data_IF_328667440852
#
_entry.id   IF_328667440852
#
_cell.length_a   1.000
_cell.length_b   1.000
_cell.length_c   1.000
_cell.angle_alpha   90.00
_cell.angle_beta   90.00
_cell.angle_gamma   90.00
#
_symmetry.space_group_name_H-M   'P 1'
#
loop_
_entity.id
_entity.type
_entity.pdbx_description
1 polymer ?
#
# COMPACT_ATOMS: atom_id res chain seq x y z
N UNK A 1 50.10 43.53 -16.25
CA UNK A 1 49.37 44.38 -15.29
C UNK A 1 48.04 43.10 -15.57
N UNK A 2 48.25 42.44 -14.91
CA UNK A 2 46.70 41.24 -14.93
C UNK A 2 45.63 41.73 -14.22
N UNK A 3 44.83 42.05 -14.61
CA UNK A 3 43.11 42.08 -14.53
C UNK A 3 42.57 40.78 -13.83
N UNK A 4 42.71 40.26 -13.07
CA UNK A 4 41.85 39.36 -12.40
C UNK A 4 40.53 39.89 -12.37
N UNK A 5 39.26 39.13 -13.18
CA UNK A 5 37.95 39.55 -13.24
C UNK A 5 37.12 38.73 -12.17
N UNK A 6 36.18 40.17 -11.58
CA UNK A 6 35.02 38.89 -10.94
C UNK A 6 35.30 37.41 -9.59
N UNK A 7 36.12 37.72 -8.69
CA UNK A 7 35.43 37.16 -7.76
C UNK A 7 34.43 37.62 -6.85
N UNK A 8 33.33 36.60 -7.19
CA UNK A 8 32.08 36.87 -6.08
C UNK A 8 32.38 36.90 -4.70
N UNK A 9 31.71 37.80 -4.07
CA UNK A 9 31.82 37.46 -2.34
C UNK A 9 31.54 36.46 -1.91
N UNK A 10 32.89 35.53 -1.03
CA UNK A 10 33.17 34.65 -0.77
C UNK A 10 31.49 33.98 -0.07
N UNK A 11 30.74 34.74 0.49
CA UNK A 11 29.17 34.47 0.82
C UNK A 11 28.19 34.13 -0.18
N UNK A 12 28.51 34.63 -1.62
CA UNK A 12 27.71 34.07 -2.97
C UNK A 12 28.28 32.25 -2.97
N UNK A 13 29.33 32.42 -3.10
CA UNK A 13 29.77 30.92 -3.38
C UNK A 13 29.19 30.09 -2.48
N UNK A 14 28.97 30.48 -1.06
CA UNK A 14 28.76 29.70 -0.04
C UNK A 14 26.99 29.43 -0.10
N UNK A 15 26.25 30.44 -0.37
CA UNK A 15 24.84 30.38 -0.94
C UNK A 15 24.75 29.51 -1.55
N UNK A 16 25.27 29.13 -3.01
CA UNK A 16 25.36 28.72 -4.20
C UNK A 16 25.72 26.89 -3.92
N UNK A 17 27.21 26.89 -3.05
CA UNK A 17 27.31 25.41 -2.81
C UNK A 17 26.17 24.42 -1.84
N UNK A 18 25.79 26.13 -1.02
CA UNK A 18 24.44 25.00 0.12
C UNK A 18 23.26 24.47 -0.87
N UNK A 19 22.85 25.47 -1.56
CA UNK A 19 21.47 25.46 -2.93
C UNK A 19 21.91 24.15 -3.11
N UNK A 20 23.18 23.97 -3.90
CA UNK A 20 23.42 22.34 -4.81
C UNK A 20 23.60 21.39 -3.78
N UNK A 21 23.57 21.54 -2.65
CA UNK A 21 23.92 20.74 -1.65
C UNK A 21 22.34 19.97 -1.46
N UNK A 22 21.47 21.08 -1.52
CA UNK A 22 19.91 20.93 -1.17
C UNK A 22 18.83 19.68 -1.73
N UNK A 23 19.48 20.51 -3.75
CA UNK A 23 18.94 19.58 -4.64
C UNK A 23 19.78 18.32 -4.85
N UNK A 24 21.29 18.10 -4.39
CA UNK A 24 21.63 16.81 -4.41
C UNK A 24 20.51 16.12 -3.38
N UNK A 25 20.31 16.09 -2.44
CA UNK A 25 19.35 15.55 -0.98
C UNK A 25 18.16 15.51 -2.22
N UNK A 26 16.98 16.39 -2.09
CA UNK A 26 16.07 16.20 -3.02
C UNK A 26 16.23 15.16 -3.97
N UNK A 27 17.03 15.23 -4.54
CA UNK A 27 17.18 14.33 -6.18
C UNK A 27 17.27 12.60 -5.50
N UNK A 28 18.15 12.54 -4.60
CA UNK A 28 17.80 11.12 -3.53
C UNK A 28 17.10 11.09 -3.44
N UNK A 29 16.20 11.54 -2.58
CA UNK A 29 15.02 11.19 -1.87
C UNK A 29 13.83 11.00 -2.97
N UNK A 30 13.94 11.56 -4.33
CA UNK A 30 13.24 11.59 -5.31
C UNK A 30 13.37 9.93 -5.86
N UNK A 31 14.92 9.19 -5.94
CA UNK A 31 15.38 8.55 -6.21
C UNK A 31 14.68 7.35 -5.52
N UNK A 32 14.87 7.13 -4.10
CA UNK A 32 13.87 6.65 -3.03
C UNK A 32 12.71 6.07 -3.28
N UNK A 33 12.09 7.37 -3.32
CA UNK A 33 10.65 7.32 -3.50
C UNK A 33 10.26 6.60 -4.71
N UNK A 34 11.15 6.56 -5.54
CA UNK A 34 10.65 6.03 -7.24
C UNK A 34 10.93 4.90 -7.25
N UNK A 35 11.74 4.14 -6.31
CA UNK A 35 11.81 2.76 -6.11
C UNK A 35 11.11 2.13 -5.13
N UNK A 36 10.82 2.95 -4.37
CA UNK A 36 9.72 2.34 -3.41
C UNK A 36 8.48 2.25 -3.91
N UNK A 37 8.21 3.46 -4.85
CA UNK A 37 6.94 3.23 -5.98
C UNK A 37 6.86 1.70 -6.58
N UNK A 38 8.10 1.21 -7.27
CA UNK A 38 8.30 0.46 -8.41
C UNK A 38 8.10 -0.98 -7.51
N UNK A 39 8.93 -1.19 -6.27
CA UNK A 39 9.05 -1.97 -5.68
C UNK A 39 7.41 -2.95 -5.13
N UNK A 40 6.55 -1.54 -5.14
CA UNK A 40 5.14 -1.72 -4.60
C UNK A 40 4.13 -2.19 -5.73
N UNK A 41 4.33 -2.05 -6.88
CA UNK A 41 3.70 -2.40 -8.63
C UNK A 41 3.35 -3.78 -8.93
N UNK A 42 4.68 -4.57 -7.85
CA UNK A 42 3.95 -5.99 -8.81
C UNK A 42 2.95 -6.46 -7.69
N UNK A 43 2.63 -5.98 -6.33
CA UNK A 43 1.80 -6.34 -5.41
C UNK A 43 0.23 -5.61 -5.60
N UNK A 44 0.26 -4.59 -6.68
CA UNK A 44 -0.62 -3.69 -7.18
C UNK A 44 -1.36 -4.73 -7.78
N UNK A 45 -0.48 -5.28 -8.56
CA UNK A 45 -0.87 -6.38 -9.96
C UNK A 45 -1.57 -7.33 -9.02
N UNK A 46 -0.76 -8.25 -8.59
CA UNK A 46 -1.14 -9.44 -7.77
C UNK A 46 -2.44 -8.86 -7.14
N UNK A 47 -2.62 -7.81 -6.23
CA UNK A 47 -4.10 -7.64 -6.02
C UNK A 47 -4.62 -7.52 -6.90
N UNK A 48 -4.72 -6.65 -8.01
CA UNK A 48 -6.15 -6.89 -8.71
C UNK A 48 -6.38 -7.91 -9.26
N UNK A 49 -5.39 -8.26 -9.97
CA UNK A 49 -5.78 -10.07 -10.57
C UNK A 49 -6.30 -10.92 -9.20
N UNK A 50 -5.90 -10.74 -7.71
CA UNK A 50 -6.76 -11.44 -7.03
C UNK A 50 -7.94 -11.27 -7.12
N UNK A 51 -8.52 -10.05 -6.85
CA UNK A 51 -9.80 -8.96 -6.60
C UNK A 51 -10.49 -9.76 -7.38
N UNK A 52 -10.41 -9.72 -8.73
CA UNK A 52 -10.47 -10.51 -10.24
C UNK A 52 -11.05 -11.63 -10.31
N UNK A 53 -9.91 -12.31 -9.79
CA UNK A 53 -10.23 -13.92 -9.56
C UNK A 53 -11.15 -14.39 -8.34
N UNK A 54 -11.18 -13.30 -7.34
CA UNK A 54 -11.89 -14.00 -6.25
C UNK A 54 -13.52 -13.56 -6.56
N UNK A 55 -14.07 -12.01 -7.40
CA UNK A 55 -14.78 -12.30 -7.97
C UNK A 55 -15.94 -12.90 -8.78
N UNK A 56 -15.00 -13.07 -9.51
CA UNK A 56 -15.39 -14.24 -11.07
C UNK A 56 -15.63 -15.97 -9.61
N UNK A 57 -14.85 -16.30 -9.11
CA UNK A 57 -15.37 -17.43 -8.16
C UNK A 57 -16.61 -16.92 -7.58
N UNK A 58 -16.66 -16.10 -6.87
CA UNK A 58 -17.93 -15.62 -6.09
C UNK A 58 -19.58 -15.71 -7.17
N UNK A 59 -19.32 -15.06 -8.54
CA UNK A 59 -20.35 -14.87 -9.39
C UNK A 59 -20.13 -16.64 -9.59
N UNK A 60 -19.48 -17.07 -9.85
CA UNK A 60 -19.53 -19.13 -10.67
C UNK A 60 -20.09 -19.61 -9.69
N UNK A 61 -20.02 -19.40 -7.98
CA UNK A 61 -20.37 -20.39 -7.01
C UNK A 61 -22.17 -19.88 -6.86
N UNK A 62 -22.50 -18.47 -6.72
CA UNK A 62 -23.59 -17.95 -6.88
C UNK A 62 -24.36 -18.74 -8.24
N UNK A 63 -24.26 -18.53 -9.03
CA UNK A 63 -24.49 -19.15 -10.70
C UNK A 63 -24.58 -20.80 -10.37
N UNK A 64 -23.99 -21.21 -10.02
CA UNK A 64 -24.05 -22.77 -9.69
C UNK A 64 -25.23 -23.29 -8.96
N UNK A 65 -25.10 -22.06 -7.36
CA UNK A 65 -26.04 -22.13 -6.12
C UNK A 65 -27.30 -21.87 -6.72
N UNK A 66 -27.50 -21.12 -7.80
CA UNK A 66 -28.79 -20.68 -8.45
C UNK A 66 -29.80 -21.38 -8.75
N UNK A 67 -28.59 -21.75 -9.90
CA UNK A 67 -29.29 -22.99 -10.87
C UNK A 67 -30.10 -24.26 -10.22
N UNK A 68 -29.08 -24.63 -9.39
CA UNK A 68 -29.07 -25.89 -8.17
C UNK A 68 -30.74 -25.83 -7.49
N UNK A 69 -30.42 -24.93 -7.15
CA UNK A 69 -31.54 -24.29 -6.18
C UNK A 69 -32.87 -24.37 -7.04
N UNK A 70 -32.79 -23.62 -7.98
CA UNK A 70 -34.47 -23.71 -9.14
C UNK A 70 -34.26 -25.18 -9.45
N UNK A 71 -33.45 -26.31 -9.45
CA UNK A 71 -33.78 -27.79 -9.78
C UNK A 71 -33.92 -27.99 -8.98
N UNK A 72 -33.92 -27.99 -7.69
CA UNK A 72 -34.32 -28.78 -6.83
C UNK A 72 -35.54 -28.06 -5.94
N UNK A 73 -35.92 -27.07 -5.93
CA UNK A 73 -37.14 -26.20 -5.77
C UNK A 73 -37.98 -27.51 -6.71
N UNK A 74 -37.88 -27.65 -7.89
CA UNK A 74 -38.75 -28.12 -9.02
C UNK A 74 -38.82 -29.51 -8.55
N UNK A 75 -37.99 -30.07 -8.34
CA UNK A 75 -37.96 -31.48 -7.72
C UNK A 75 -39.07 -31.67 -6.58
N UNK A 76 -38.80 -30.48 -5.83
CA UNK A 76 -39.84 -31.11 -4.47
C UNK A 76 -40.87 -30.46 -4.44
N UNK A 77 -41.38 -29.69 -5.87
CA UNK A 77 -42.43 -29.21 -6.21
C UNK A 77 -43.56 -30.35 -6.90
N UNK A 78 -42.42 -31.06 -7.67
CA UNK A 78 -42.88 -32.20 -8.29
C UNK A 78 -43.42 -33.41 -7.19
N UNK A 79 -42.96 -33.13 -6.53
CA UNK A 79 -43.32 -34.57 -5.23
C UNK A 79 -44.71 -34.31 -4.79
N UNK A 80 -45.33 -32.79 -4.90
CA UNK A 80 -46.65 -32.54 -4.35
C UNK A 80 -47.76 -32.76 -5.34
N UNK A 81 -48.39 -33.42 -5.62
CA UNK A 81 -49.67 -34.52 -5.69
C UNK A 81 -50.18 -33.27 -6.03
N UNK A 82 -50.84 -32.60 -7.38
CA UNK A 82 -51.22 -31.56 -8.01
C UNK A 82 -52.88 -32.20 -8.05
N UNK A 83 -53.85 -31.34 -7.99
CA UNK A 83 -55.33 -31.75 -8.63
C UNK A 83 -55.61 -32.56 -7.74
N UNK A 84 -57.01 -33.67 -7.81
CA UNK A 84 -57.94 -34.51 -7.07
C UNK A 84 -56.66 -35.46 -6.47
N UNK A 85 -55.90 -35.53 -6.68
CA UNK A 85 -54.98 -36.71 -6.20
C UNK A 85 -54.52 -35.76 -4.95
N UNK A 86 -53.98 -34.73 -4.66
CA UNK A 86 -53.80 -33.82 -3.64
C UNK A 86 -54.78 -33.20 -2.63
N UNK A 87 -55.95 -33.59 -2.92
CA UNK A 87 -56.96 -32.79 -1.92
C UNK A 87 -56.99 -34.54 -1.18
N UNK A 88 -57.09 -35.71 -1.88
CA UNK A 88 -57.06 -37.12 -1.10
C UNK A 88 -55.99 -37.42 -0.36
N UNK A 89 -54.84 -36.72 -0.73
CA UNK A 89 -53.56 -36.38 0.11
C UNK A 89 -53.73 -35.92 1.68
N UNK A 90 -54.47 -34.48 1.62
CA UNK A 90 -54.27 -33.62 2.30
C UNK A 90 -55.32 -34.79 3.44
N UNK A 91 -56.48 -35.53 3.08
CA UNK A 91 -57.49 -36.02 4.03
C UNK A 91 -56.29 -37.28 4.01
N UNK A 92 -55.59 -38.23 3.77
CA UNK A 92 -54.85 -38.92 4.57
C UNK A 92 -53.96 -38.85 5.61
N UNK A 93 -53.40 -37.73 5.81
CA UNK A 93 -52.02 -36.84 6.07
C UNK A 93 -50.62 -37.12 5.34
N UNK A 94 -50.63 -37.74 3.90
CA UNK A 94 -49.31 -37.82 3.67
C UNK A 94 -49.05 -36.36 2.89
N UNK A 95 -49.80 -35.33 2.49
CA UNK A 95 -49.33 -34.59 2.35
C UNK A 95 -48.54 -33.50 3.09
N UNK A 96 -48.67 -33.38 4.54
CA UNK A 96 -48.21 -32.94 5.50
C UNK A 96 -46.83 -33.60 5.50
N UNK A 97 -46.58 -35.35 5.39
CA UNK A 97 -45.37 -35.87 6.01
C UNK A 97 -44.32 -35.39 4.26
N UNK A 98 -44.91 -35.35 3.35
CA UNK A 98 -44.50 -34.47 1.82
C UNK A 98 -43.79 -33.58 2.17
N UNK A 99 -44.33 -32.24 3.14
CA UNK A 99 -43.92 -31.27 3.42
C UNK A 99 -42.79 -30.98 4.12
N UNK A 100 -42.68 -31.85 5.15
CA UNK A 100 -41.85 -32.39 6.64
C UNK A 100 -40.68 -32.61 5.87
N UNK A 101 -40.50 -33.40 4.82
CA UNK A 101 -39.14 -34.14 3.94
C UNK A 101 -38.73 -32.98 3.20
N UNK A 102 -39.56 -32.35 2.32
CA UNK A 102 -39.22 -31.41 1.80
C UNK A 102 -38.39 -29.97 2.27
N UNK A 103 -38.93 -29.91 3.46
CA UNK A 103 -38.44 -28.72 4.42
C UNK A 103 -37.15 -29.02 4.85
N UNK A 104 -37.14 -29.96 5.52
CA UNK A 104 -35.85 -30.88 5.97
C UNK A 104 -34.70 -30.87 4.72
N UNK A 105 -35.42 -31.32 3.58
CA UNK A 105 -34.40 -31.17 2.15
C UNK A 105 -33.78 -29.84 2.24
N UNK A 106 -34.79 -28.96 2.28
CA UNK A 106 -34.42 -27.47 2.08
C UNK A 106 -33.60 -26.96 3.03
N UNK A 107 -33.76 -27.37 4.17
CA UNK A 107 -32.94 -26.58 5.82
C UNK A 107 -31.68 -27.59 5.29
N UNK A 108 -31.19 -28.41 4.50
CA UNK A 108 -29.83 -29.11 4.09
C UNK A 108 -29.50 -28.80 3.56
N UNK A 109 -30.18 -28.58 1.97
CA UNK A 109 -29.44 -27.93 1.02
C UNK A 109 -28.96 -26.08 1.23
N UNK A 110 -29.97 -25.46 2.27
CA UNK A 110 -29.27 -24.00 2.65
C UNK A 110 -28.08 -24.60 3.53
N UNK A 111 -28.01 -25.48 4.24
CA UNK A 111 -26.62 -25.28 5.06
C UNK A 111 -25.96 -25.52 4.72
N UNK A 112 -25.46 -26.52 3.04
CA UNK A 112 -24.24 -26.78 2.69
C UNK A 112 -24.03 -26.16 2.13
N UNK A 113 -24.93 -24.70 1.20
CA UNK A 113 -24.55 -23.75 0.32
C UNK A 113 -24.21 -22.19 1.25
N UNK A 114 -24.22 -22.89 2.54
CA UNK A 114 -23.78 -21.88 3.47
C UNK A 114 -22.37 -22.21 3.40
N UNK A 115 -21.96 -23.90 4.02
CA UNK A 115 -20.64 -24.09 4.25
C UNK A 115 -19.75 -23.91 2.84
N UNK A 116 -20.34 -24.10 2.02
CA UNK A 116 -19.67 -23.44 0.33
C UNK A 116 -19.02 -22.46 0.56
N UNK A 117 -19.94 -21.71 0.80
CA UNK A 117 -19.87 -19.84 0.91
C UNK A 117 -18.75 -19.88 2.31
N UNK A 118 -18.79 -20.28 3.07
CA UNK A 118 -17.89 -20.58 4.39
C UNK A 118 -16.34 -20.31 3.94
N UNK A 119 -16.27 -22.09 3.49
CA UNK A 119 -15.01 -22.31 2.74
C UNK A 119 -14.23 -21.46 1.82
N UNK A 120 -15.18 -20.88 0.73
CA UNK A 120 -14.56 -20.07 0.12
C UNK A 120 -14.23 -19.05 0.30
N UNK A 121 -15.21 -17.95 1.42
CA UNK A 121 -14.11 -16.74 1.98
C UNK A 121 -13.08 -17.09 2.79
N UNK A 122 -12.93 -18.19 3.22
CA UNK A 122 -11.41 -19.18 4.06
C UNK A 122 -10.89 -18.82 3.27
N UNK A 123 -10.76 -19.61 2.37
CA UNK A 123 -9.90 -19.57 1.43
C UNK A 123 -9.19 -18.22 0.44
N UNK A 124 -10.45 -17.43 0.71
CA UNK A 124 -10.18 -16.07 0.18
C UNK A 124 -9.61 -15.20 1.18
N UNK A 125 -9.67 -15.44 2.30
CA UNK A 125 -8.81 -14.28 3.73
C UNK A 125 -7.48 -14.90 3.44
N UNK A 126 -7.39 -16.51 3.52
CA UNK A 126 -5.79 -16.89 3.50
C UNK A 126 -5.11 -16.58 2.44
N UNK A 127 -5.40 -16.07 1.28
CA UNK A 127 -5.16 -15.87 -0.15
C UNK A 127 -4.44 -14.12 0.46
N UNK A 128 -5.67 -13.42 0.70
CA UNK A 128 -5.26 -11.87 1.32
C UNK A 128 -4.41 -11.97 2.39
N UNK A 129 -4.20 -12.96 3.09
CA UNK A 129 -3.41 -12.71 4.14
C UNK A 129 -2.18 -12.87 3.96
N UNK A 130 -1.91 -13.59 3.37
CA UNK A 130 -0.25 -13.65 2.37
C UNK A 130 -0.01 -12.48 1.75
N UNK A 131 -0.60 -12.45 0.75
CA UNK A 131 -0.45 -10.86 -0.09
C UNK A 131 0.08 -9.79 1.05
N UNK A 132 -1.41 -9.79 2.06
CA UNK A 132 -0.48 -8.37 3.37
C UNK A 132 -0.24 -8.44 3.79
N UNK A 133 0.72 -9.70 4.36
CA UNK A 133 1.83 -10.48 5.14
C UNK A 133 3.34 -9.66 3.96
N UNK A 134 3.09 -10.18 2.64
CA UNK A 134 4.82 -9.89 1.62
C UNK A 134 5.03 -8.24 1.96
N UNK A 135 3.91 -7.91 1.31
CA UNK A 135 3.46 -6.27 1.57
C UNK A 135 3.73 -5.78 2.61
N UNK A 136 3.56 -5.80 3.83
CA UNK A 136 3.82 -5.22 5.04
C UNK A 136 5.60 -5.55 5.43
N UNK A 137 5.76 -6.71 4.61
CA UNK A 137 7.38 -6.93 5.08
C UNK A 137 8.25 -5.44 4.13
N UNK A 138 7.78 -5.58 3.33
CA UNK A 138 8.28 -4.52 2.43
C UNK A 138 8.14 -2.66 2.89
N UNK A 139 7.06 -2.76 3.39
CA UNK A 139 6.31 -1.63 3.72
C UNK A 139 7.74 -1.26 4.90
N UNK A 140 7.66 -1.94 5.78
CA UNK A 140 8.37 -1.88 7.03
C UNK A 140 9.97 -1.89 6.53
N UNK A 141 10.36 -2.35 5.52
CA UNK A 141 11.81 -2.06 5.09
C UNK A 141 11.72 -0.91 4.57
N UNK A 142 10.70 -0.62 3.83
CA UNK A 142 10.91 1.61 3.04
C UNK A 142 10.71 2.30 4.46
N UNK A 143 9.77 1.74 5.99
CA UNK A 143 9.72 2.56 6.70
C UNK A 143 11.60 2.70 7.44
N UNK A 144 12.39 1.60 7.41
CA UNK A 144 13.54 1.85 7.89
C UNK A 144 14.56 2.29 7.06
N UNK A 145 14.69 2.26 5.65
CA UNK A 145 15.11 2.63 4.88
C UNK A 145 14.93 4.43 4.94
N UNK A 146 13.89 4.83 5.13
CA UNK A 146 13.47 6.61 4.91
C UNK A 146 13.93 7.00 6.22
N UNK A 147 13.73 6.09 7.49
CA UNK A 147 14.49 6.44 9.04
C UNK A 147 15.75 6.46 8.74
N UNK A 148 16.66 5.76 7.79
CA UNK A 148 18.20 6.12 8.39
C UNK A 148 18.28 7.40 6.87
N UNK A 149 17.69 7.13 5.90
CA UNK A 149 17.59 8.43 5.06
C UNK A 149 17.38 9.73 5.57
N UNK A 150 16.55 10.01 6.65
CA UNK A 150 16.51 10.78 7.58
C UNK A 150 17.52 11.25 8.24
N UNK A 151 18.31 10.43 8.81
CA UNK A 151 19.30 10.59 10.09
C UNK A 151 20.66 10.94 9.08
N UNK A 152 20.85 10.28 7.90
CA UNK A 152 21.95 10.73 6.99
C UNK A 152 21.77 12.14 6.56
N UNK A 153 20.74 12.43 6.02
CA UNK A 153 20.49 14.21 5.63
C UNK A 153 20.68 14.93 6.77
N UNK A 154 20.07 14.16 8.35
CA UNK A 154 20.26 15.80 9.35
C UNK A 154 21.90 15.45 9.47
N UNK A 155 22.81 14.39 9.47
CA UNK A 155 23.95 14.54 9.62
C UNK A 155 24.69 15.17 8.13
N UNK A 156 24.40 15.09 7.19
CA UNK A 156 25.04 15.93 6.17
C UNK A 156 24.65 17.21 5.97
N UNK A 157 23.47 17.88 6.68
CA UNK A 157 23.67 19.39 6.89
C UNK A 157 23.75 19.66 7.56
N UNK A 158 24.08 19.21 9.11
CA UNK A 158 24.79 19.68 10.22
C UNK A 158 26.23 19.68 10.02
N UNK A 159 26.70 19.17 8.77
CA UNK A 159 28.17 19.34 8.74
C UNK A 159 28.63 20.52 8.63
N UNK A 160 29.43 21.25 9.53
CA UNK A 160 29.84 22.57 9.49
C UNK A 160 30.92 23.23 7.84
N UNK A 161 30.74 23.95 7.22
CA UNK A 161 31.60 24.49 6.53
C UNK A 161 33.32 24.02 6.51
N UNK A 162 33.92 23.63 5.65
CA UNK A 162 35.71 23.11 6.31
C UNK A 162 36.42 24.39 6.61
N UNK A 163 37.22 24.37 7.75
CA UNK A 163 37.54 25.51 8.04
C UNK A 163 39.05 25.32 6.93
N UNK A 164 39.19 25.60 6.09
CA UNK A 164 40.39 26.08 5.22
C UNK A 164 41.71 27.27 5.96
N UNK A 165 42.19 26.51 6.57
CA UNK A 165 43.66 27.12 7.15
C UNK A 165 43.90 28.02 6.14
N UNK A 166 43.99 29.23 5.83
CA UNK A 166 44.80 30.25 5.23
C UNK A 166 44.52 31.02 4.64
N UNK A 167 42.76 31.68 5.08
CA UNK A 167 42.28 33.06 4.25
C UNK A 167 42.15 34.22 4.84
N UNK A 168 42.30 34.05 6.39
CA UNK A 168 42.10 34.80 7.53
C UNK A 168 42.87 35.93 8.00
N UNK A 169 44.02 35.70 6.85
CA UNK A 169 45.60 37.08 7.43
C UNK A 169 45.55 38.05 6.96
N UNK A 170 44.50 38.75 6.15
CA UNK A 170 44.89 40.10 5.28
C UNK A 170 44.19 41.14 5.23
N UNK A 171 43.38 41.27 6.68
CA UNK A 171 42.61 42.46 7.25
C UNK A 171 43.04 43.02 8.38
N UNK A 172 43.77 42.85 9.11
CA UNK A 172 44.14 43.59 11.05
C UNK A 172 45.72 43.84 10.62
N UNK A 173 46.39 44.78 9.31
CA UNK A 173 47.36 45.88 9.49
C UNK A 173 46.97 46.70 8.73
N UNK A 174 46.26 47.68 8.95
CA UNK A 174 45.87 49.13 8.82
C UNK A 174 45.45 49.70 9.37
N UNK A 175 45.58 50.57 10.59
CA UNK A 175 45.62 51.34 11.44
C UNK A 175 46.60 51.89 12.86
N UNK A 176 48.08 51.78 12.11
CA UNK A 176 48.82 52.61 13.17
C UNK A 176 49.51 53.84 12.56
N UNK A 177 48.69 55.03 12.44
CA UNK A 177 49.42 56.14 12.51
C UNK A 177 50.58 56.34 12.96
N UNK A 178 51.98 56.92 12.21
CA UNK A 178 52.88 57.03 13.04
C UNK A 178 52.66 58.67 13.68
N UNK A 179 52.43 59.06 14.77
CA UNK A 179 52.43 60.36 15.19
C UNK A 179 54.40 60.88 15.36
N UNK A 180 54.37 61.68 14.52
CA UNK A 180 55.38 62.34 14.29
C UNK A 180 55.73 63.16 15.61
N UNK A 181 56.96 62.92 15.62
CA UNK A 181 57.68 63.96 17.20
C UNK A 181 57.74 65.13 17.28
N UNK A 182 58.27 66.06 18.37
CA UNK A 182 59.00 66.88 18.46
C UNK A 182 59.01 67.80 19.44
N UNK A 183 59.74 67.96 20.89
CA UNK A 183 60.06 69.17 21.82
C UNK A 183 59.24 70.59 21.90
N UNK A 184 59.32 71.40 23.10
CA UNK A 184 60.12 71.57 23.99
C UNK A 184 59.69 72.27 25.50
#
# INVERSE_FOLDING_TARGET
MGDTPGLEPAADVGAWLQSRKTDQVKGYINQVKDQHRKDLLPFINERAQMVMAQRQERDDLKTKQYQRWIAETKARQERLNKGLRGIFDRLTGAHSATIKLNEREALNCLHRDQEQRDRLILAQMTERKDLQTRARTIRDRHKVERQHLAKTIATYLKRPKPNIPGLDHASRQRNRSPGLSFDR
#
